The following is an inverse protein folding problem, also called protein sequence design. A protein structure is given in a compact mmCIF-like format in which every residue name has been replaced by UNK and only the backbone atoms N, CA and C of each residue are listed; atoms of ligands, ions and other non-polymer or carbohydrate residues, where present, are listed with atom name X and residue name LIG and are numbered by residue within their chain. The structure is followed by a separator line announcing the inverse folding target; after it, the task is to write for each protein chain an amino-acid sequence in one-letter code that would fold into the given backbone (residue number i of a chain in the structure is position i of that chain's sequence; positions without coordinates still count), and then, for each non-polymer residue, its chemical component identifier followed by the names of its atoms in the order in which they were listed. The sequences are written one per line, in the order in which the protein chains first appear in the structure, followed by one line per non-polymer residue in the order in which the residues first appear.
data_IF_392528357406
#
_entry.id   IF_392528357406
#
_cell.length_a   1.000
_cell.length_b   1.000
_cell.length_c   1.000
_cell.angle_alpha   90.00
_cell.angle_beta   90.00
_cell.angle_gamma   90.00
#
_symmetry.space_group_name_H-M   'P 1'
#
loop_
_entity.id
_entity.type
_entity.pdbx_description
1 polymer ?
#
# COMPACT_ATOMS: atom_id res chain seq x y z
N UNK A 1 2.49 -70.64 -61.24
CA UNK A 1 0.93 -70.61 -60.41
C UNK A 1 0.76 -69.80 -59.13
N UNK A 2 0.61 -68.57 -59.30
CA UNK A 2 -0.97 -67.67 -59.62
C UNK A 2 -1.99 -68.29 -58.76
N UNK A 3 -2.16 -66.89 -57.89
CA UNK A 3 -3.38 -66.18 -57.31
C UNK A 3 -3.54 -66.96 -55.82
N UNK A 4 -4.28 -65.93 -55.02
CA UNK A 4 -4.95 -65.33 -54.85
C UNK A 4 -5.21 -64.11 -53.74
N UNK A 5 -5.19 -63.07 -53.61
CA UNK A 5 -6.85 -62.17 -53.49
C UNK A 5 -6.92 -61.77 -52.56
N UNK A 6 -7.33 -60.68 -51.69
CA UNK A 6 -6.93 -60.07 -50.33
C UNK A 6 -8.83 -59.65 -50.65
N UNK A 7 -9.61 -60.07 -49.30
CA UNK A 7 -10.65 -59.95 -49.34
C UNK A 7 -11.01 -58.35 -48.90
N UNK A 8 -11.92 -57.77 -49.17
CA UNK A 8 -12.24 -56.42 -49.70
C UNK A 8 -12.72 -55.71 -48.70
N UNK A 9 -11.99 -55.87 -47.03
CA UNK A 9 -12.80 -55.52 -46.16
C UNK A 9 -11.33 -54.63 -45.01
N UNK A 10 -10.30 -54.87 -46.63
CA UNK A 10 -8.84 -54.18 -45.64
C UNK A 10 -8.55 -52.74 -46.13
N UNK A 11 -9.51 -52.81 -47.41
CA UNK A 11 -8.84 -51.47 -48.05
C UNK A 11 -10.09 -49.98 -48.06
N UNK A 12 -10.45 -50.03 -47.02
CA UNK A 12 -11.46 -48.85 -46.84
C UNK A 12 -10.80 -48.51 -45.33
N UNK A 13 -9.42 -48.23 -45.05
CA UNK A 13 -8.85 -47.68 -44.08
C UNK A 13 -7.39 -46.99 -44.34
N UNK A 14 -7.52 -46.75 -45.63
CA UNK A 14 -6.41 -45.83 -46.19
C UNK A 14 -6.29 -44.88 -47.08
N UNK A 15 -8.03 -44.15 -47.11
CA UNK A 15 -8.41 -43.51 -48.34
C UNK A 15 -8.95 -42.47 -47.72
N UNK A 16 -8.63 -41.88 -45.89
CA UNK A 16 -9.24 -40.87 -45.06
C UNK A 16 -7.71 -39.83 -44.68
N UNK A 17 -6.87 -39.86 -45.06
CA UNK A 17 -5.76 -39.11 -44.96
C UNK A 17 -5.35 -38.18 -45.36
N UNK A 18 -6.11 -37.45 -46.30
CA UNK A 18 -5.72 -35.80 -46.74
C UNK A 18 -7.33 -35.10 -46.05
N UNK A 19 -6.78 -34.22 -45.45
CA UNK A 19 -7.51 -33.07 -44.79
C UNK A 19 -8.95 -32.40 -44.96
N UNK A 20 -9.49 -31.85 -43.87
CA UNK A 20 -9.15 -31.13 -43.00
C UNK A 20 -9.76 -30.69 -41.78
N UNK A 21 -9.86 -30.36 -40.82
CA UNK A 21 -10.26 -29.77 -39.68
C UNK A 21 -11.00 -30.69 -38.20
N UNK A 22 -10.74 -30.89 -37.04
CA UNK A 22 -10.19 -29.75 -36.53
C UNK A 22 -10.08 -30.40 -34.56
N UNK A 23 -9.81 -29.59 -34.00
CA UNK A 23 -9.52 -29.87 -32.55
C UNK A 23 -8.63 -30.81 -31.32
N UNK A 24 -7.71 -30.42 -31.05
CA UNK A 24 -7.14 -30.92 -29.69
C UNK A 24 -5.80 -31.73 -29.94
N UNK A 25 -4.85 -31.02 -30.16
CA UNK A 25 -3.97 -31.46 -29.81
C UNK A 25 -2.50 -30.70 -28.66
N UNK A 26 -2.19 -31.64 -27.70
CA UNK A 26 -1.21 -31.12 -27.18
C UNK A 26 -1.46 -29.96 -26.00
N UNK A 27 -1.14 -30.73 -24.71
CA UNK A 27 -0.52 -29.84 -23.53
C UNK A 27 0.64 -28.42 -24.13
N UNK A 28 0.37 -27.48 -23.76
CA UNK A 28 1.39 -26.77 -23.64
C UNK A 28 2.79 -26.91 -22.85
N UNK A 29 3.63 -27.04 -23.73
CA UNK A 29 4.96 -26.71 -22.98
C UNK A 29 5.20 -25.18 -22.81
N UNK A 30 5.37 -25.42 -21.46
CA UNK A 30 5.60 -23.47 -21.11
C UNK A 30 6.68 -23.24 -21.66
N UNK A 31 7.00 -22.66 -22.68
CA UNK A 31 8.10 -21.52 -23.61
C UNK A 31 8.27 -20.54 -22.79
N UNK A 32 9.29 -20.22 -21.79
CA UNK A 32 9.26 -18.81 -21.22
C UNK A 32 9.91 -18.10 -22.35
N UNK A 33 8.76 -17.34 -22.73
CA UNK A 33 9.39 -16.34 -23.82
C UNK A 33 9.96 -15.29 -23.03
N UNK A 34 11.02 -14.80 -23.71
CA UNK A 34 11.96 -14.02 -23.26
C UNK A 34 11.37 -12.71 -23.11
N UNK A 35 11.36 -11.90 -21.94
CA UNK A 35 10.82 -10.39 -22.54
C UNK A 35 11.88 -9.62 -22.42
N UNK A 36 12.08 -9.48 -23.51
CA UNK A 36 12.68 -8.14 -24.54
C UNK A 36 12.52 -6.97 -24.09
N UNK A 37 13.49 -6.17 -23.84
CA UNK A 37 13.35 -4.60 -24.03
C UNK A 37 12.60 -3.74 -22.81
N UNK A 38 13.96 -3.66 -22.00
CA UNK A 38 14.06 -2.07 -20.94
C UNK A 38 13.22 -1.48 -21.30
N UNK A 39 11.83 -1.11 -21.16
CA UNK A 39 11.44 0.28 -21.15
C UNK A 39 12.02 0.75 -19.56
N UNK A 40 12.73 2.14 -19.77
CA UNK A 40 13.23 2.73 -18.64
C UNK A 40 12.08 3.27 -18.15
N UNK A 41 11.23 2.49 -16.68
CA UNK A 41 10.62 3.39 -15.99
C UNK A 41 10.51 3.92 -15.72
N UNK A 42 10.08 5.04 -16.01
CA UNK A 42 10.32 6.40 -15.15
C UNK A 42 9.76 6.08 -13.58
N UNK A 43 11.04 6.22 -12.93
CA UNK A 43 10.33 5.60 -11.33
C UNK A 43 9.67 7.35 -10.86
N UNK A 44 8.56 7.20 -10.94
CA UNK A 44 8.07 8.21 -10.52
C UNK A 44 8.08 7.77 -9.11
N UNK A 45 8.09 8.99 -7.74
CA UNK A 45 8.57 8.72 -6.83
C UNK A 45 7.06 8.70 -6.43
N UNK A 46 6.83 8.39 -4.95
CA UNK A 46 5.34 8.44 -4.49
C UNK A 46 5.12 7.75 -3.10
N UNK A 47 4.38 8.26 -2.21
CA UNK A 47 3.88 7.82 -0.77
C UNK A 47 3.28 6.87 -1.16
N UNK A 48 3.52 6.05 -0.14
CA UNK A 48 3.01 4.71 0.14
C UNK A 48 2.68 4.37 1.54
N UNK A 49 1.40 4.19 2.05
CA UNK A 49 0.64 3.92 2.71
C UNK A 49 0.32 2.53 3.30
N UNK A 50 0.52 1.71 3.50
CA UNK A 50 0.73 0.05 4.27
C UNK A 50 -0.31 -0.51 5.15
N UNK A 51 -1.14 -0.94 4.48
CA UNK A 51 -2.19 -1.20 5.84
C UNK A 51 -1.32 -2.71 6.97
N UNK A 52 -0.53 -3.10 6.84
CA UNK A 52 0.35 -4.11 7.41
C UNK A 52 0.64 -5.47 7.16
N UNK A 53 1.62 -5.86 7.87
CA UNK A 53 1.57 -7.57 7.08
C UNK A 53 1.82 -7.88 6.43
N UNK A 54 2.35 -6.93 5.01
CA UNK A 54 2.20 -6.89 3.66
C UNK A 54 3.59 -8.06 3.33
N UNK A 55 3.50 -8.88 2.20
CA UNK A 55 4.08 -9.87 1.57
C UNK A 55 5.72 -10.10 2.10
N UNK A 56 6.42 -10.82 2.36
CA UNK A 56 7.86 -10.43 2.99
C UNK A 56 8.12 -11.50 2.19
N UNK A 57 7.53 -12.80 1.58
CA UNK A 57 8.09 -14.10 1.92
C UNK A 57 8.24 -14.46 0.44
N UNK A 58 6.53 -14.09 -0.51
CA UNK A 58 6.45 -14.89 -1.69
C UNK A 58 6.56 -13.32 -3.02
N UNK A 59 5.32 -13.01 -3.76
CA UNK A 59 5.72 -11.71 -4.58
C UNK A 59 6.27 -10.78 -4.10
N UNK A 60 6.03 -10.04 -3.04
CA UNK A 60 6.64 -9.16 -2.47
C UNK A 60 6.22 -7.97 -2.95
N UNK A 61 5.15 -8.04 -3.77
CA UNK A 61 4.86 -6.57 -4.26
C UNK A 61 4.53 -5.24 -4.36
N UNK A 62 4.25 -5.19 -3.40
CA UNK A 62 4.22 -4.02 -2.29
C UNK A 62 5.80 -3.25 -2.00
N UNK A 63 6.28 -4.24 -1.61
CA UNK A 63 8.28 -4.07 -1.71
C UNK A 63 8.85 -3.59 -2.47
N UNK A 64 8.43 -4.97 -3.67
CA UNK A 64 9.16 -4.32 -4.94
C UNK A 64 8.41 -3.14 -5.64
N UNK A 65 7.35 -2.74 -5.36
CA UNK A 65 6.67 -1.35 -5.90
C UNK A 65 7.82 -0.19 -4.85
N UNK A 66 7.78 -0.21 -3.78
CA UNK A 66 8.68 0.87 -3.02
C UNK A 66 10.11 0.61 -3.83
N UNK A 67 10.55 -0.35 -4.08
CA UNK A 67 11.67 -0.62 -4.30
C UNK A 67 11.86 0.26 -5.56
N UNK A 68 11.43 -0.48 -6.45
CA UNK A 68 11.09 0.51 -7.98
C UNK A 68 11.08 2.44 -8.22
N UNK A 69 10.29 2.36 -7.59
CA UNK A 69 9.80 3.93 -6.88
C UNK A 69 11.03 4.37 -6.70
N UNK A 70 11.82 3.87 -5.45
CA UNK A 70 13.22 4.93 -4.92
C UNK A 70 14.18 4.31 -5.44
N UNK A 71 14.52 3.87 -7.22
CA UNK A 71 15.71 4.05 -8.33
C UNK A 71 16.26 2.54 -8.11
N UNK A 72 15.34 1.49 -7.99
CA UNK A 72 15.86 0.71 -8.17
C UNK A 72 16.93 0.08 -8.24
N UNK A 73 17.82 -0.39 -9.02
CA UNK A 73 19.21 -0.81 -8.58
C UNK A 73 20.30 0.26 -8.21
N UNK A 74 19.77 1.36 -8.34
CA UNK A 74 20.11 2.60 -7.79
C UNK A 74 19.95 3.18 -5.83
N UNK A 75 19.27 2.73 -6.04
CA UNK A 75 17.82 3.00 -5.09
C UNK A 75 19.49 2.89 -3.66
N UNK A 76 18.72 4.37 -2.76
CA UNK A 76 19.58 4.29 -1.18
C UNK A 76 18.65 4.40 -1.06
N UNK A 77 18.55 3.47 0.37
CA UNK A 77 17.18 2.85 1.04
C UNK A 77 17.57 3.75 2.85
N UNK A 78 16.58 4.62 3.15
CA UNK A 78 16.78 4.43 4.54
C UNK A 78 15.40 3.57 5.61
N UNK A 79 15.76 2.71 6.42
CA UNK A 79 15.32 2.29 6.89
C UNK A 79 14.92 3.01 8.56
N UNK A 80 13.65 3.18 9.00
CA UNK A 80 12.86 4.28 10.18
C UNK A 80 12.19 2.51 11.00
N UNK A 81 13.02 2.22 11.60
CA UNK A 81 12.56 0.90 12.71
C UNK A 81 11.90 1.48 14.20
N UNK A 82 11.89 2.31 13.92
CA UNK A 82 12.03 3.22 15.92
C UNK A 82 10.51 3.39 16.53
N UNK A 83 8.68 2.54 15.50
CA UNK A 83 7.94 2.31 15.95
C UNK A 83 8.39 1.20 16.86
N UNK A 84 8.88 0.19 16.72
CA UNK A 84 9.02 -1.40 16.87
C UNK A 84 10.31 -1.42 18.51
N UNK A 85 9.45 -2.33 19.44
CA UNK A 85 10.14 -2.28 20.63
C UNK A 85 11.22 -3.25 20.08
N UNK A 86 11.57 -3.79 19.05
CA UNK A 86 12.63 -4.39 18.58
C UNK A 86 13.15 -4.25 16.90
N UNK A 87 13.78 -2.80 17.03
CA UNK A 87 13.73 -2.28 16.02
C UNK A 87 15.51 -2.71 15.45
N UNK A 88 16.13 -3.55 15.67
CA UNK A 88 17.27 -4.17 15.34
C UNK A 88 17.30 -5.86 14.15
N UNK A 89 15.78 -6.03 14.99
CA UNK A 89 15.21 -7.20 14.26
C UNK A 89 14.53 -7.13 13.07
N UNK A 90 13.45 -6.10 13.15
CA UNK A 90 12.23 -5.21 12.16
C UNK A 90 13.16 -4.77 10.89
N UNK A 91 14.28 -3.65 11.09
CA UNK A 91 14.94 -3.35 10.34
C UNK A 91 15.94 -3.81 9.50
N UNK A 92 16.52 -5.33 10.20
CA UNK A 92 17.43 -6.32 9.50
C UNK A 92 16.99 -6.66 8.80
N UNK A 93 15.43 -7.62 9.31
CA UNK A 93 14.45 -8.03 8.26
C UNK A 93 14.15 -7.30 6.79
N UNK A 94 14.28 -5.88 7.02
CA UNK A 94 14.28 -5.11 5.67
C UNK A 94 15.25 -4.93 4.58
N UNK A 95 16.22 -4.74 5.26
CA UNK A 95 17.75 -4.71 4.95
C UNK A 95 17.77 -6.01 3.82
N UNK A 96 17.55 -7.17 4.80
CA UNK A 96 17.65 -8.08 4.16
C UNK A 96 16.71 -8.27 2.58
N UNK A 97 15.30 -7.90 3.08
CA UNK A 97 14.59 -7.58 1.54
C UNK A 97 14.74 -6.97 0.74
N UNK A 98 15.44 -5.62 1.18
CA UNK A 98 15.59 -4.92 -0.32
C UNK A 98 16.82 -5.23 -0.60
N UNK A 99 18.24 -5.40 -0.02
CA UNK A 99 19.54 -5.92 -0.29
C UNK A 99 19.15 -6.97 -1.72
N UNK A 100 18.36 -8.08 -1.04
CA UNK A 100 17.89 -9.41 -2.58
C UNK A 100 17.20 -8.81 -3.75
N UNK A 101 16.30 -7.54 -3.36
CA UNK A 101 16.13 -6.85 -4.59
C UNK A 101 16.98 -5.83 -5.25
N UNK A 102 18.27 -5.89 -5.02
CA UNK A 102 19.64 -5.17 -5.36
C UNK A 102 19.67 -3.49 -5.17
N UNK A 103 19.45 -3.14 -4.20
CA UNK A 103 19.32 -1.54 -3.58
C UNK A 103 20.59 -1.75 -3.56
N UNK A 104 21.00 -0.07 -3.70
CA UNK A 104 22.81 0.26 -3.75
C UNK A 104 22.93 0.37 -2.45
N UNK A 105 22.19 0.63 -1.71
CA UNK A 105 22.68 0.69 -0.05
C UNK A 105 21.60 1.17 0.80
N UNK A 106 21.51 0.41 2.11
CA UNK A 106 20.75 0.63 2.82
C UNK A 106 21.01 1.03 3.95
N UNK A 107 20.84 1.80 4.50
CA UNK A 107 21.00 2.53 6.03
C UNK A 107 19.79 2.46 7.21
N UNK A 108 19.95 1.88 8.73
CA UNK A 108 19.09 1.35 9.29
C UNK A 108 19.19 2.93 10.38
N UNK A 109 17.88 3.52 10.32
CA UNK A 109 18.01 5.00 11.00
C UNK A 109 17.51 4.52 12.49
N UNK A 110 18.51 3.91 13.36
CA UNK A 110 17.63 3.61 14.59
C UNK A 110 18.04 4.37 15.40
N UNK A 111 16.66 5.42 14.99
CA UNK A 111 16.18 6.22 16.72
C UNK A 111 16.08 5.98 16.95
N UNK A 112 15.79 6.08 18.33
CA UNK A 112 15.84 5.13 19.92
C UNK A 112 15.06 6.36 20.95
N UNK A 113 15.91 7.88 20.74
CA UNK A 113 15.88 8.90 21.15
C UNK A 113 16.05 10.10 20.11
N UNK A 114 15.29 11.17 20.58
CA UNK A 114 15.07 11.82 19.60
C UNK A 114 16.16 13.06 19.30
N UNK A 115 16.97 12.92 19.76
CA UNK A 115 18.45 13.72 19.96
C UNK A 115 19.03 13.17 18.84
N UNK A 116 19.38 11.92 18.15
CA UNK A 116 19.60 11.01 17.21
C UNK A 116 19.19 11.77 15.97
N UNK A 117 18.05 12.80 16.14
CA UNK A 117 17.26 13.18 14.55
C UNK A 117 18.15 14.35 14.61
N UNK A 118 18.85 14.86 15.25
CA UNK A 118 20.26 16.21 15.26
C UNK A 118 21.38 15.36 14.85
N UNK A 119 21.85 14.18 14.60
CA UNK A 119 23.16 13.62 14.29
C UNK A 119 22.88 13.87 12.39
N UNK A 120 24.44 14.91 12.26
CA UNK A 120 24.39 15.34 11.16
C UNK A 120 24.78 14.00 10.14
N UNK A 121 25.21 12.53 10.29
CA UNK A 121 25.76 11.52 9.54
C UNK A 121 24.22 11.05 9.36
N UNK A 122 23.14 10.93 10.32
CA UNK A 122 22.16 10.12 9.97
C UNK A 122 20.77 11.59 8.99
N UNK A 123 21.45 12.78 9.22
CA UNK A 123 20.59 13.72 8.94
C UNK A 123 21.47 13.65 6.98
N UNK A 124 22.87 13.52 6.70
CA UNK A 124 23.49 13.44 5.52
C UNK A 124 22.74 12.13 4.88
N UNK A 125 22.08 10.79 4.99
CA UNK A 125 22.05 9.98 4.79
C UNK A 125 20.40 10.33 3.89
N UNK A 126 20.00 10.82 5.39
CA UNK A 126 18.47 11.00 4.88
C UNK A 126 18.23 12.65 3.55
N UNK A 127 19.28 13.13 3.67
CA UNK A 127 19.41 14.08 2.46
C UNK A 127 20.08 13.51 1.34
N UNK A 128 20.85 12.50 1.19
CA UNK A 128 20.82 11.82 -0.22
C UNK A 128 20.18 10.54 -0.28
N UNK A 129 19.57 10.14 0.40
CA UNK A 129 18.62 8.64 -0.39
C UNK A 129 17.60 9.20 -1.12
N UNK A 130 17.13 8.08 -1.58
CA UNK A 130 16.17 8.38 -2.58
C UNK A 130 14.81 7.61 -2.17
N UNK A 131 14.82 6.33 -1.04
CA UNK A 131 13.55 6.06 -0.30
C UNK A 131 13.33 5.92 0.88
N UNK A 132 12.64 6.45 1.37
CA UNK A 132 12.12 6.00 2.89
C UNK A 132 11.28 5.31 3.46
N UNK A 133 11.59 3.98 4.60
CA UNK A 133 10.55 2.91 4.66
C UNK A 133 10.48 3.11 6.14
N UNK A 134 9.39 3.34 6.88
CA UNK A 134 9.07 3.33 8.23
C UNK A 134 8.00 2.14 8.48
N UNK A 135 8.86 1.36 9.28
CA UNK A 135 8.74 0.08 9.71
C UNK A 135 6.99 0.19 10.62
N UNK A 136 6.48 -0.80 11.20
CA UNK A 136 5.60 -1.28 11.79
C UNK A 136 5.72 -1.45 13.37
N UNK A 137 4.62 -1.05 14.44
CA UNK A 137 5.06 -1.13 15.47
C UNK A 137 3.95 -0.25 16.59
N UNK A 138 4.31 0.30 17.18
CA UNK A 138 4.03 1.74 17.82
C UNK A 138 3.34 3.15 17.61
N UNK A 139 2.69 3.56 16.90
CA UNK A 139 2.68 5.06 16.34
C UNK A 139 3.23 5.95 17.27
N UNK A 140 2.27 6.03 18.75
CA UNK A 140 2.79 6.62 19.38
C UNK A 140 4.22 7.11 19.24
N UNK A 141 5.00 6.13 19.83
CA UNK A 141 6.48 5.89 20.20
C UNK A 141 7.00 6.76 18.86
N UNK A 142 6.61 6.31 17.36
CA UNK A 142 7.14 6.37 16.45
C UNK A 142 6.84 7.99 16.07
N UNK A 143 5.76 8.47 16.22
CA UNK A 143 5.89 10.29 16.29
C UNK A 143 6.13 10.94 17.54
N UNK A 144 6.78 10.28 18.53
CA UNK A 144 7.02 10.78 20.07
C UNK A 144 8.62 10.70 19.57
N UNK A 145 9.18 10.08 18.82
CA UNK A 145 10.81 10.06 18.37
C UNK A 145 10.90 10.83 17.29
N UNK A 146 9.72 11.43 16.45
CA UNK A 146 10.36 11.72 15.50
C UNK A 146 9.76 13.17 15.14
N UNK A 147 8.38 13.46 15.38
CA UNK A 147 7.01 14.58 14.78
C UNK A 147 8.31 15.67 15.39
N UNK A 148 8.39 17.11 14.48
CA UNK A 148 9.27 18.23 14.97
C UNK A 148 10.37 18.06 14.85
N UNK A 149 11.46 16.93 14.13
CA UNK A 149 13.09 17.10 14.38
C UNK A 149 13.11 17.33 13.39
N UNK A 150 14.46 17.76 12.82
CA UNK A 150 14.82 18.39 11.82
C UNK A 150 14.92 17.49 10.41
N UNK A 151 15.16 15.87 11.21
CA UNK A 151 15.22 14.99 10.52
C UNK A 151 13.82 14.29 9.27
N UNK A 152 12.94 14.43 10.45
CA UNK A 152 11.76 13.87 9.75
C UNK A 152 11.26 15.27 8.69
N UNK A 153 11.39 16.89 9.25
CA UNK A 153 10.87 17.57 8.71
C UNK A 153 12.07 17.21 7.41
N UNK A 154 12.95 17.49 7.24
CA UNK A 154 13.58 16.80 6.33
C UNK A 154 13.49 15.96 5.19
N UNK A 155 12.75 14.90 5.55
CA UNK A 155 12.02 13.28 4.85
C UNK A 155 11.08 13.95 4.25
N UNK A 156 9.87 14.49 5.24
CA UNK A 156 8.53 15.04 4.85
C UNK A 156 8.80 16.19 3.60
N UNK A 157 9.95 17.11 3.61
CA UNK A 157 9.62 17.98 2.36
C UNK A 157 9.69 17.25 1.54
N UNK A 158 11.39 16.31 1.45
CA UNK A 158 11.94 15.99 0.24
C UNK A 158 10.71 14.62 -0.48
N UNK A 159 9.61 14.05 0.73
CA UNK A 159 8.94 13.38 0.27
C UNK A 159 7.50 14.72 -0.52
N UNK A 160 7.12 15.28 0.16
CA UNK A 160 6.45 16.34 -0.49
C UNK A 160 6.52 17.00 -1.75
N UNK A 161 7.45 17.69 -1.86
CA UNK A 161 8.52 17.64 -3.38
C UNK A 161 8.28 16.42 -4.60
N UNK A 162 8.31 15.60 -4.10
CA UNK A 162 8.74 14.37 -5.22
C UNK A 162 10.05 14.01 -5.61
N UNK A 163 10.62 13.94 -4.59
CA UNK A 163 12.43 13.75 -4.69
C UNK A 163 12.85 12.34 -3.90
N UNK A 164 12.19 12.30 -3.11
CA UNK A 164 11.87 10.55 -2.80
C UNK A 164 10.72 9.78 -2.51
N UNK A 165 10.70 8.40 -2.31
CA UNK A 165 9.83 7.76 -2.56
C UNK A 165 9.42 7.45 -0.50
N UNK A 166 8.15 7.63 -0.44
CA UNK A 166 8.52 7.44 1.56
C UNK A 166 7.13 6.25 1.46
N UNK A 167 7.60 5.28 2.24
CA UNK A 167 6.61 4.22 2.38
C UNK A 167 6.44 3.96 3.84
N UNK A 168 5.15 3.43 5.00
CA UNK A 168 5.39 3.33 5.76
C UNK A 168 3.88 2.48 6.10
N UNK A 169 4.39 1.20 6.90
CA UNK A 169 3.46 0.13 7.21
C UNK A 169 3.16 -0.09 8.74
N UNK A 170 1.39 -0.30 8.74
CA UNK A 170 1.14 -0.60 10.08
C UNK A 170 1.53 1.44 10.64
N UNK A 171 2.29 0.77 12.00
CA UNK A 171 2.21 2.30 12.92
C UNK A 171 3.14 2.89 11.46
N UNK A 172 3.80 2.92 10.73
CA UNK A 172 4.16 4.12 9.56
C UNK A 172 3.17 3.90 8.67
N UNK A 173 2.19 3.55 8.37
CA UNK A 173 0.74 4.19 7.57
C UNK A 173 0.11 5.29 8.55
N UNK A 174 -0.21 4.93 9.85
CA UNK A 174 -0.77 5.49 10.71
C UNK A 174 -0.66 7.21 11.00
N UNK A 175 0.64 7.00 10.88
CA UNK A 175 1.30 8.61 11.15
C UNK A 175 0.91 9.28 9.83
N UNK A 176 0.88 8.74 8.99
CA UNK A 176 0.74 9.61 7.64
C UNK A 176 -0.22 10.84 7.67
N UNK A 177 -1.13 11.25 7.81
CA UNK A 177 -1.90 12.52 8.72
C UNK A 177 -1.37 13.54 9.37
N UNK A 178 -2.17 14.63 9.35
CA UNK A 178 -1.95 15.47 10.48
C UNK A 178 -2.25 14.74 11.70
N UNK A 179 -3.85 14.60 12.01
CA UNK A 179 -4.69 13.49 12.73
C UNK A 179 -4.24 11.93 12.75
N UNK A 180 -4.18 11.50 13.78
CA UNK A 180 -3.55 10.24 13.49
C UNK A 180 -4.63 9.31 14.53
N UNK A 181 -5.01 8.29 14.14
CA UNK A 181 -5.60 7.35 15.07
C UNK A 181 -4.16 6.88 15.68
N UNK A 182 -4.30 6.63 16.94
CA UNK A 182 -3.22 6.09 17.98
C UNK A 182 -3.73 4.74 18.38
N UNK A 183 -5.35 4.58 18.76
CA UNK A 183 -5.73 3.58 19.27
C UNK A 183 -7.29 3.68 19.33
N UNK A 184 -7.88 2.69 20.00
CA UNK A 184 -9.60 2.15 20.02
C UNK A 184 -9.71 0.94 19.23
N UNK A 185 -11.20 0.74 20.16
CA UNK A 185 -11.53 -0.33 19.60
C UNK A 185 -12.37 -0.97 18.57
N UNK A 186 -13.06 -2.01 18.73
CA UNK A 186 -14.22 -2.73 17.29
C UNK A 186 -14.57 -3.40 17.72
N UNK A 187 -15.87 -3.86 17.31
CA UNK A 187 -17.30 -4.39 17.67
C UNK A 187 -18.36 -3.58 18.70
N UNK A 188 -18.28 -2.56 18.52
CA UNK A 188 -18.92 -1.35 19.24
C UNK A 188 -19.88 -0.54 18.01
N UNK A 189 -20.70 -0.30 17.78
CA UNK A 189 -21.72 1.01 17.65
C UNK A 189 -20.22 2.20 17.28
N UNK A 190 -20.33 2.86 16.28
CA UNK A 190 -19.24 4.19 16.23
C UNK A 190 -19.55 5.52 17.40
N UNK A 191 -18.97 5.52 18.45
CA UNK A 191 -18.75 6.59 18.95
C UNK A 191 -17.36 7.09 19.21
N UNK A 192 -17.30 8.34 20.30
CA UNK A 192 -16.14 9.07 20.81
C UNK A 192 -15.21 8.35 21.38
N UNK A 193 -15.54 7.86 22.37
CA UNK A 193 -14.53 6.69 23.12
C UNK A 193 -13.99 5.74 22.34
N UNK A 194 -14.48 5.26 21.36
CA UNK A 194 -13.63 4.10 20.80
C UNK A 194 -13.07 4.14 19.89
N UNK A 195 -12.26 5.60 19.64
CA UNK A 195 -11.16 5.79 18.97
C UNK A 195 -10.65 6.87 19.52
N UNK A 196 -8.87 6.53 19.97
CA UNK A 196 -7.98 7.65 19.94
C UNK A 196 -7.39 8.45 19.25
N UNK A 197 -7.57 9.57 18.84
CA UNK A 197 -7.10 10.25 18.19
C UNK A 197 -5.71 11.49 18.50
N UNK A 198 -4.82 11.81 17.69
CA UNK A 198 -3.72 12.51 18.33
C UNK A 198 -2.91 13.19 16.96
N UNK A 199 -1.68 14.13 17.05
CA UNK A 199 -0.95 14.37 15.99
C UNK A 199 -0.50 13.36 15.17
N UNK A 200 0.03 13.08 13.84
CA UNK A 200 0.56 12.32 13.24
C UNK A 200 1.74 13.26 12.82
N UNK A 201 2.50 12.99 11.68
CA UNK A 201 3.56 13.79 11.08
C UNK A 201 3.32 14.25 9.62
N UNK A 202 2.16 14.34 9.26
CA UNK A 202 1.54 15.32 8.63
C UNK A 202 2.13 15.32 6.99
N UNK A 203 2.40 13.76 6.48
CA UNK A 203 3.08 13.66 5.19
C UNK A 203 2.22 13.90 4.38
N UNK A 204 0.58 13.46 4.59
CA UNK A 204 -0.62 13.82 3.61
C UNK A 204 -1.36 14.53 4.66
N UNK A 205 -1.65 15.51 5.21
CA UNK A 205 -2.47 16.27 6.38
C UNK A 205 -4.23 16.40 6.40
N UNK A 206 -4.22 16.06 4.68
CA UNK A 206 -5.82 15.62 4.42
C UNK A 206 -6.53 14.67 4.80
N UNK A 207 -5.37 12.93 5.36
CA UNK A 207 -6.03 11.93 5.36
C UNK A 207 -5.68 11.88 7.05
N UNK A 208 -6.97 10.83 7.56
CA UNK A 208 -6.55 10.35 8.67
C UNK A 208 -6.90 8.65 8.35
N UNK A 209 -5.74 8.25 8.91
CA UNK A 209 -5.37 6.96 8.49
C UNK A 209 -6.39 5.60 9.25
N UNK A 210 -6.41 4.43 8.57
CA UNK A 210 -6.27 3.29 9.33
C UNK A 210 -6.07 2.20 8.93
N UNK A 211 -5.40 1.46 9.67
CA UNK A 211 -4.38 0.33 8.94
C UNK A 211 -5.24 -1.00 9.72
N UNK A 212 -4.26 -2.30 9.01
CA UNK A 212 -5.34 -3.69 9.64
C UNK A 212 -6.46 -3.31 9.42
N UNK A 213 -7.40 -3.05 8.34
CA UNK A 213 -8.47 -2.35 8.84
C UNK A 213 -10.31 -3.10 8.53
N UNK A 214 -9.81 -4.07 7.41
CA UNK A 214 -10.84 -4.66 7.76
C UNK A 214 -10.75 -6.41 8.87
N UNK A 215 -9.56 -6.20 8.05
CA UNK A 215 -8.81 -7.74 9.81
C UNK A 215 -9.16 -7.62 10.92
N UNK A 216 -9.12 -6.61 11.41
CA UNK A 216 -9.56 -6.02 12.54
C UNK A 216 -10.78 -5.05 12.83
N UNK A 217 -11.73 -5.32 11.98
CA UNK A 217 -13.36 -4.83 12.16
C UNK A 217 -13.09 -3.02 12.65
N UNK A 218 -12.22 -2.15 11.90
CA UNK A 218 -11.70 -0.80 12.63
C UNK A 218 -12.89 0.08 11.50
N UNK A 219 -13.71 -0.59 10.79
CA UNK A 219 -14.46 1.07 10.07
C UNK A 219 -15.48 1.61 10.89
N UNK A 220 -16.25 0.93 12.43
CA UNK A 220 -16.58 1.70 13.37
C UNK A 220 -15.53 2.97 13.76
N UNK A 221 -14.25 2.48 13.99
CA UNK A 221 -13.68 3.43 14.87
C UNK A 221 -13.25 4.38 13.86
N UNK A 222 -12.88 4.00 12.47
CA UNK A 222 -12.98 5.16 11.76
C UNK A 222 -14.11 6.00 11.21
N UNK A 223 -15.26 5.65 11.25
CA UNK A 223 -16.61 6.59 11.20
C UNK A 223 -16.30 7.29 12.19
N UNK A 224 -16.07 7.22 13.60
CA UNK A 224 -16.36 7.98 14.71
C UNK A 224 -15.07 8.95 14.51
N UNK A 225 -13.78 9.13 14.28
CA UNK A 225 -13.09 9.77 13.75
C UNK A 225 -13.37 10.51 12.75
N UNK A 226 -13.77 10.39 11.94
CA UNK A 226 -14.41 10.98 10.65
C UNK A 226 -15.75 12.02 11.35
N UNK A 227 -16.23 11.70 12.27
CA UNK A 227 -17.27 12.39 12.23
C UNK A 227 -17.03 13.52 13.41
N UNK A 228 -15.60 13.39 13.86
CA UNK A 228 -14.78 14.62 14.65
C UNK A 228 -13.98 15.25 13.40
N UNK A 229 -13.47 14.56 12.75
CA UNK A 229 -12.96 15.56 11.89
C UNK A 229 -13.34 15.50 10.02
N UNK A 230 -14.48 15.94 10.00
CA UNK A 230 -15.06 16.24 8.89
C UNK A 230 -14.59 17.13 7.54
N UNK A 231 -13.63 17.56 7.46
CA UNK A 231 -12.79 18.07 6.69
C UNK A 231 -11.87 17.39 6.46
N UNK A 232 -11.63 16.02 6.55
CA UNK A 232 -10.27 14.40 6.55
C UNK A 232 -10.79 14.07 5.45
N UNK A 233 -9.94 12.99 4.62
CA UNK A 233 -10.83 11.50 4.24
C UNK A 233 -10.30 10.66 5.00
N UNK A 234 -11.27 9.57 5.46
CA UNK A 234 -10.97 8.45 6.37
C UNK A 234 -10.38 7.61 4.77
N UNK A 235 -9.22 7.02 5.80
CA UNK A 235 -8.22 5.91 4.37
C UNK A 235 -8.09 4.30 5.22
N UNK A 236 -9.08 3.88 5.57
CA UNK A 236 -9.14 2.33 5.89
C UNK A 236 -8.45 1.79 4.75
N UNK A 237 -6.99 1.03 5.41
CA UNK A 237 -6.16 0.38 4.17
C UNK A 237 -6.05 -1.55 4.87
N UNK A 238 -6.82 -2.35 4.42
CA UNK A 238 -6.51 -3.70 4.75
C UNK A 238 -4.78 -4.33 4.91
N UNK A 239 -4.84 -5.74 5.41
CA UNK A 239 -3.48 -6.17 5.77
C UNK A 239 -2.87 -6.88 3.93
N UNK A 240 -1.82 -6.71 3.44
CA UNK A 240 -1.18 -6.21 2.20
C UNK A 240 -1.93 -5.40 1.33
N UNK A 241 -1.92 -4.83 1.20
CA UNK A 241 -2.59 -3.28 0.54
C UNK A 241 -1.93 -2.21 0.81
N UNK A 242 -1.42 -1.54 -0.24
CA UNK A 242 -1.26 0.03 -0.10
C UNK A 242 -2.19 0.98 -0.82
N UNK A 243 -2.10 2.53 -0.35
CA UNK A 243 -2.50 3.55 -0.81
C UNK A 243 -1.70 4.17 -1.35
N UNK A 244 -1.18 3.52 -3.12
CA UNK A 244 -0.22 4.84 -3.67
C UNK A 244 -0.47 5.98 -3.89
N UNK A 245 0.50 6.73 -3.45
CA UNK A 245 -0.12 8.49 -3.95
C UNK A 245 1.22 8.86 -5.29
N UNK A 246 0.83 9.15 -6.01
CA UNK A 246 1.56 9.67 -6.82
C UNK A 246 1.64 11.24 -7.17
N UNK A 247 2.55 12.28 -7.73
CA UNK A 247 2.27 13.81 -7.59
C UNK A 247 1.08 14.17 -8.73
N UNK A 248 0.54 13.77 -9.25
CA UNK A 248 -1.07 13.88 -9.84
C UNK A 248 -2.37 14.09 -8.84
N UNK A 249 -1.90 13.43 -7.43
CA UNK A 249 -3.23 13.59 -7.05
C UNK A 249 -4.05 12.69 -6.33
N UNK A 250 -3.82 11.17 -7.45
CA UNK A 250 -4.43 10.27 -7.19
C UNK A 250 -3.93 9.28 -6.17
N UNK A 251 -5.06 8.64 -5.68
CA UNK A 251 -4.63 7.45 -4.94
C UNK A 251 -5.02 6.53 -5.80
N UNK A 252 -4.37 4.82 -5.54
CA UNK A 252 -4.02 3.88 -6.78
C UNK A 252 -3.82 2.67 -5.49
N UNK A 253 -4.97 1.73 -5.69
CA UNK A 253 -4.78 0.92 -4.75
C UNK A 253 -3.98 -0.30 -5.39
N UNK A 254 -2.65 -0.96 -4.41
CA UNK A 254 -2.34 -2.17 -4.89
C UNK A 254 -1.88 -3.23 -3.57
N UNK A 255 -2.00 -4.47 -3.71
CA UNK A 255 -1.76 -5.42 -2.92
C UNK A 255 -3.39 -6.46 -3.07
N UNK A 256 -3.44 -7.38 -1.75
CA UNK A 256 -4.60 -8.39 -1.99
C UNK A 256 -6.06 -8.13 -1.65
N UNK A 257 -6.19 -6.74 -0.82
CA UNK A 257 -7.15 -6.45 0.00
C UNK A 257 -7.80 -5.31 -0.14
N UNK A 258 -8.69 -4.07 0.38
CA UNK A 258 -9.05 -3.16 -0.05
C UNK A 258 -8.48 -1.50 0.31
N UNK A 259 -9.01 -0.99 0.14
CA UNK A 259 -8.53 0.56 0.17
C UNK A 259 -10.06 1.05 0.77
N UNK A 260 -10.85 1.32 1.52
CA UNK A 260 -11.84 2.17 1.94
C UNK A 260 -11.61 3.52 1.85
N UNK A 261 -12.45 4.55 1.16
CA UNK A 261 -12.22 6.29 1.08
C UNK A 261 -13.81 6.43 2.13
N UNK A 262 -13.54 7.20 2.74
CA UNK A 262 -14.81 7.96 3.66
C UNK A 262 -14.80 9.01 2.78
N UNK A 263 -15.90 9.44 2.23
CA UNK A 263 -15.65 10.80 2.28
C UNK A 263 -16.72 11.56 2.64
N UNK A 264 -16.20 12.50 3.22
CA UNK A 264 -17.48 13.48 4.48
C UNK A 264 -17.68 14.60 4.09
N UNK A 265 -17.28 14.62 2.26
CA UNK A 265 -17.77 16.04 2.12
C UNK A 265 -19.08 16.74 1.70
N UNK A 266 -20.22 15.61 2.01
CA UNK A 266 -21.43 15.81 1.52
C UNK A 266 -22.67 15.68 3.11
N UNK A 267 -21.77 15.42 4.19
CA UNK A 267 -21.93 14.83 5.75
C UNK A 267 -23.38 16.27 6.02
N UNK A 268 -24.61 15.74 6.06
CA UNK A 268 -25.59 16.49 6.22
C UNK A 268 -25.99 16.77 7.83
N UNK A 269 -25.63 15.36 8.60
CA UNK A 269 -26.11 15.33 10.07
C UNK A 269 -24.73 14.77 10.84
N UNK A 270 -24.39 15.21 11.94
CA UNK A 270 -24.24 14.53 12.89
C UNK A 270 -24.48 14.63 14.33
N UNK A 271 -24.71 13.96 15.48
CA UNK A 271 -24.65 13.93 16.82
C UNK A 271 -23.88 14.27 17.39
N UNK A 272 -22.69 14.39 17.06
CA UNK A 272 -21.67 13.95 18.36
C UNK A 272 -21.49 15.01 19.39
N UNK A 273 -21.89 16.11 18.57
CA UNK A 273 -21.85 17.65 19.66
C UNK A 273 -22.65 17.67 20.91
N UNK A 274 -24.05 16.72 20.82
CA UNK A 274 -24.93 16.71 21.89
C UNK A 274 -25.08 15.36 22.31
N UNK A 275 -24.04 14.73 22.26
CA UNK A 275 -24.09 13.07 23.12
C UNK A 275 -23.29 13.00 23.86
N UNK A 276 -22.91 11.99 24.75
CA UNK A 276 -21.93 11.67 25.69
C UNK A 276 -20.82 10.71 24.75
N UNK A 277 -19.60 11.28 25.65
CA UNK A 277 -18.26 9.73 24.62
C UNK A 277 -18.82 8.86 24.36
N UNK A 278 -19.62 8.08 24.83
CA UNK A 278 -19.90 6.52 24.86
C UNK A 278 -20.89 6.21 24.33
N UNK A 279 -21.63 7.35 24.08
CA UNK A 279 -23.16 7.09 23.24
C UNK A 279 -23.35 6.72 21.52
N UNK A 280 -24.05 6.37 21.30
CA UNK A 280 -24.02 5.80 19.74
C UNK A 280 -24.03 7.51 18.62
N UNK A 281 -23.28 7.49 17.60
CA UNK A 281 -22.97 8.74 16.87
C UNK A 281 -24.59 8.29 15.48
N UNK A 282 -24.50 9.40 15.00
CA UNK A 282 -25.92 9.50 13.87
C UNK A 282 -25.58 10.24 13.02
N UNK A 283 -24.30 9.44 11.50
CA UNK A 283 -23.81 10.46 11.04
C UNK A 283 -24.71 10.42 9.18
N UNK A 284 -25.03 10.98 8.79
CA UNK A 284 -25.76 11.55 7.61
C UNK A 284 -24.84 11.57 6.10
N UNK A 285 -25.62 11.18 5.17
CA UNK A 285 -25.24 10.94 4.12
C UNK A 285 -23.48 11.23 3.71
N UNK A 286 -22.86 9.99 4.58
CA UNK A 286 -21.67 9.99 4.31
C UNK A 286 -21.20 9.13 3.38
N UNK A 287 -20.71 9.44 2.26
CA UNK A 287 -19.77 8.80 1.28
C UNK A 287 -18.67 7.52 1.38
N UNK A 288 -18.92 5.99 0.91
CA UNK A 288 -18.37 5.30 0.80
C UNK A 288 -17.59 4.52 -0.63
N UNK A 289 -16.50 4.65 -0.62
CA UNK A 289 -15.95 3.85 -1.65
C UNK A 289 -14.58 2.60 -1.28
N UNK A 290 -15.10 1.35 -1.71
CA UNK A 290 -14.72 0.24 -1.49
C UNK A 290 -13.60 -0.22 -2.63
N UNK A 291 -12.31 -0.33 -3.04
CA UNK A 291 -11.22 0.15 -3.94
C UNK A 291 -10.90 -1.25 -3.96
N UNK A 292 -10.15 -1.89 -4.89
CA UNK A 292 -9.09 -3.08 -4.99
C UNK A 292 -7.85 -2.65 -5.82
N UNK A 293 -7.10 -3.73 -6.02
CA UNK A 293 -6.03 -3.60 -6.66
C UNK A 293 -6.02 -3.17 -8.39
N UNK A 294 -5.40 -1.98 -8.94
CA UNK A 294 -5.84 -1.40 -9.53
C UNK A 294 -7.03 0.04 -9.98
N UNK A 295 -7.60 -0.62 -8.91
CA UNK A 295 -8.42 1.14 -9.01
C UNK A 295 -7.98 2.28 -8.58
N UNK A 296 -8.49 3.27 -8.99
CA UNK A 296 -8.07 4.55 -8.83
C UNK A 296 -8.42 5.60 -7.88
N UNK A 297 -8.51 6.46 -7.35
CA UNK A 297 -9.21 7.93 -6.78
C UNK A 297 -9.03 9.10 -6.91
N UNK A 298 -9.59 9.96 -7.40
CA UNK A 298 -9.07 11.34 -7.11
C UNK A 298 -9.89 11.92 -6.58
N UNK A 299 -8.80 12.56 -5.43
CA UNK A 299 -8.72 13.53 -4.48
C UNK A 299 -9.21 14.17 -4.21
N UNK A 300 -9.34 15.33 -5.89
CA UNK A 300 -10.20 16.78 -5.86
C UNK A 300 -11.07 16.55 -6.29
N UNK A 301 -11.45 15.50 -6.88
CA UNK A 301 -12.68 15.24 -7.99
C UNK A 301 -13.69 14.68 -6.99
N UNK A 302 -13.16 13.62 -6.28
CA UNK A 302 -13.86 13.21 -5.37
C UNK A 302 -15.12 11.98 -5.56
N UNK A 303 -13.88 11.18 -6.49
CA UNK A 303 -14.47 10.10 -7.53
C UNK A 303 -13.72 9.18 -7.58
N UNK A 304 -13.93 7.71 -7.50
CA UNK A 304 -13.48 6.71 -8.49
C UNK A 304 -12.92 6.65 -9.61
N UNK A 305 -11.68 6.18 -10.23
CA UNK A 305 -11.31 5.99 -11.55
C UNK A 305 -11.49 4.45 -11.55
N UNK A 306 -12.61 3.85 -12.00
CA UNK A 306 -12.08 2.52 -12.49
C UNK A 306 -11.44 2.14 -14.03
N UNK A 307 -10.38 1.35 -13.87
CA UNK A 307 -9.87 0.84 -14.57
C UNK A 307 -10.21 -0.60 -15.58
N UNK A 308 -11.23 0.24 -15.94
CA UNK A 308 -12.34 -0.78 -17.45
C UNK A 308 -11.22 -0.83 -18.37
N UNK A 309 -10.50 -1.58 -18.45
CA UNK A 309 -10.27 -2.08 -20.19
C UNK A 309 -11.60 -2.12 -21.06
N UNK A 310 -11.79 -1.30 -22.27
CA UNK A 310 -12.59 -0.95 -22.96
C UNK A 310 -11.84 -1.99 -23.80
N UNK A 311 -12.10 -3.70 -24.02
CA UNK A 311 -11.82 -4.33 -25.13
C UNK A 311 -12.79 -5.35 -25.23
N UNK A 312 -14.14 -4.92 -25.39
CA UNK A 312 -14.99 -5.56 -26.42
C UNK A 312 -14.88 -5.46 -27.93
#
# INVERSE_FOLDING_TARGET
MSKSGVPKAVTKLLERLFHPMTGINAAPRLQYQSLGEEMPQSTKTAIMIIGGAEDKVHGREILHSFFVRSGSTDAQIAIIPSASREPAVIGERYREIFTEMGAKGIEILDIQDRAQCEDPILQSYAESCTGVFMTGGDQLRLCGLLADTPLMELVRQRAQRGEITLAGTSAGAAVMGHYMIAGGGSGESPNRSLVDITTGLGIIPELLVDQHFHNRNRMARLMSAIAGHSDLFGIGIDEDTCSLFEGDGLLQVMGKGTVTVIDPKELTHTNLFNIGATDPLSIGNLRIHILVHGDCFNLQKRIPIHSHSDNT
#
